data_IF_807986985514
#
_entry.id   IF_807986985514
#
_cell.length_a   1.000
_cell.length_b   1.000
_cell.length_c   1.000
_cell.angle_alpha   90.00
_cell.angle_beta   90.00
_cell.angle_gamma   90.00
#
_symmetry.space_group_name_H-M   'P 1'
#
loop_
_entity.id
_entity.type
_entity.pdbx_description
1 polymer ?
#
# COMPACT_ATOMS: atom_id res chain seq x y z
N UNK A 1 3.43 -8.86 24.07
CA UNK A 1 4.14 -8.49 22.27
C UNK A 1 3.31 -9.26 21.32
N UNK A 2 2.59 -9.81 21.26
CA UNK A 2 1.78 -10.78 20.30
C UNK A 2 0.76 -10.47 20.10
N UNK A 3 -0.25 -9.07 20.31
CA UNK A 3 -1.35 -8.58 20.08
C UNK A 3 -0.85 -7.55 18.93
N UNK A 4 0.59 -6.58 19.56
CA UNK A 4 1.26 -5.63 18.52
C UNK A 4 1.30 -5.85 17.32
N UNK A 5 1.80 -7.17 16.88
CA UNK A 5 1.69 -7.89 15.89
C UNK A 5 0.97 -8.00 14.94
N UNK A 6 -0.38 -8.67 15.63
CA UNK A 6 -1.84 -8.97 15.08
C UNK A 6 -2.62 -7.79 14.32
N UNK A 7 -2.34 -6.75 15.37
CA UNK A 7 -3.11 -5.28 14.45
C UNK A 7 -2.27 -4.81 13.86
N UNK A 8 -0.80 -5.15 13.92
CA UNK A 8 -0.29 -4.42 12.19
C UNK A 8 -0.28 -5.22 11.29
N UNK A 9 -0.25 -6.57 11.01
CA UNK A 9 -0.90 -7.16 9.92
C UNK A 9 -2.04 -7.51 9.45
N UNK A 10 -3.16 -7.14 10.22
CA UNK A 10 -4.42 -6.63 9.93
C UNK A 10 -3.97 -5.39 9.14
N UNK A 11 -3.87 -4.13 9.73
CA UNK A 11 -3.56 -3.18 8.63
C UNK A 11 -2.98 -3.03 7.58
N UNK A 12 -1.71 -3.49 7.88
CA UNK A 12 -0.56 -3.66 5.89
C UNK A 12 -1.98 -4.28 5.22
N UNK A 13 -2.79 -5.50 5.84
CA UNK A 13 -3.82 -6.35 4.83
C UNK A 13 -4.80 -5.33 4.19
N UNK A 14 -5.50 -4.73 5.02
CA UNK A 14 -6.29 -3.47 4.55
C UNK A 14 -5.80 -2.71 3.75
N UNK A 15 -4.78 -1.98 3.95
CA UNK A 15 -4.16 -1.25 2.72
C UNK A 15 -3.43 -1.72 1.62
N UNK A 16 -3.37 -2.81 1.27
CA UNK A 16 -2.84 -3.46 0.23
C UNK A 16 -4.31 -4.03 -0.10
N UNK A 17 -5.32 -4.70 0.19
CA UNK A 17 -6.24 -5.51 -0.16
C UNK A 17 -7.62 -4.25 -0.71
N UNK A 18 -7.87 -3.46 -0.06
CA UNK A 18 -8.72 -2.44 0.13
C UNK A 18 -8.80 -2.05 -1.49
N UNK A 19 -7.61 -1.67 -2.02
CA UNK A 19 -7.63 -0.50 -3.22
C UNK A 19 -8.24 -1.58 -4.24
N UNK A 20 -7.02 -2.57 -4.29
CA UNK A 20 -7.63 -4.26 -5.40
C UNK A 20 -8.98 -4.37 -5.58
N UNK A 21 -9.69 -4.53 -4.22
CA UNK A 21 -11.10 -5.01 -4.10
C UNK A 21 -12.01 -4.31 -4.88
N UNK A 22 -11.08 -2.78 -4.63
CA UNK A 22 -12.16 -1.94 -5.15
C UNK A 22 -12.24 -1.61 -6.54
N UNK A 23 -10.95 -1.66 -7.46
CA UNK A 23 -11.14 -2.20 -8.67
C UNK A 23 -11.83 -3.29 -9.35
N UNK A 24 -11.10 -4.37 -8.57
CA UNK A 24 -12.26 -5.52 -9.02
C UNK A 24 -13.79 -5.14 -8.88
N UNK A 25 -13.81 -4.93 -7.76
CA UNK A 25 -15.33 -5.11 -7.87
C UNK A 25 -16.24 -3.81 -8.90
N UNK A 26 -15.25 -2.43 -9.13
CA UNK A 26 -15.40 -1.49 -9.98
C UNK A 26 -15.20 -1.99 -11.51
N UNK A 27 -14.72 -3.03 -11.70
CA UNK A 27 -14.19 -3.48 -13.05
C UNK A 27 -13.48 -2.31 -13.70
N UNK A 28 -12.68 -2.12 -12.81
CA UNK A 28 -11.21 -0.88 -12.85
C UNK A 28 -10.12 -1.63 -13.29
N UNK A 29 -9.08 -1.11 -14.52
CA UNK A 29 -8.46 -1.92 -15.39
C UNK A 29 -6.98 -1.28 -14.81
N UNK A 30 -6.94 -0.20 -13.94
CA UNK A 30 -6.15 0.73 -13.75
C UNK A 30 -6.03 1.19 -12.23
N UNK A 31 -5.20 0.68 -11.54
CA UNK A 31 -5.12 1.70 -10.34
C UNK A 31 -3.85 2.74 -10.50
N UNK A 32 -4.00 4.38 -9.55
CA UNK A 32 -3.00 5.24 -10.42
C UNK A 32 -3.12 5.75 -8.41
N UNK A 33 -1.60 5.71 -7.84
CA UNK A 33 -1.41 6.00 -6.60
C UNK A 33 -0.76 7.43 -7.05
N UNK A 34 -1.65 8.51 -6.62
CA UNK A 34 -1.07 9.80 -6.96
C UNK A 34 0.10 10.09 -5.49
N UNK A 35 0.61 10.70 -5.92
CA UNK A 35 1.35 12.06 -4.77
C UNK A 35 2.50 10.65 -3.88
N UNK A 36 3.19 10.32 -4.31
CA UNK A 36 4.60 9.34 -3.69
C UNK A 36 5.68 10.71 -3.04
N UNK A 37 5.90 11.44 -3.16
CA UNK A 37 6.81 12.39 -3.28
C UNK A 37 7.04 13.46 -2.28
N UNK A 38 5.05 13.75 -1.99
CA UNK A 38 5.11 14.69 -1.04
C UNK A 38 5.29 14.46 0.38
N UNK A 39 4.91 12.91 0.20
CA UNK A 39 4.59 11.70 1.45
C UNK A 39 5.80 11.15 1.80
N UNK A 40 6.55 10.82 0.73
CA UNK A 40 8.19 10.42 1.11
C UNK A 40 8.80 11.73 1.79
N UNK A 41 8.77 13.50 1.35
CA UNK A 41 9.79 13.60 1.96
C UNK A 41 9.10 14.08 3.70
N UNK A 42 7.64 14.29 3.78
CA UNK A 42 6.99 14.71 5.23
C UNK A 42 7.59 13.38 6.60
N UNK A 43 7.71 11.74 5.58
CA UNK A 43 7.94 10.77 6.25
C UNK A 43 9.98 10.46 6.36
N UNK A 44 10.13 11.08 6.05
CA UNK A 44 12.03 11.25 6.26
C UNK A 44 12.27 12.04 7.39
N UNK A 45 11.06 12.90 7.94
CA UNK A 45 10.92 13.91 9.25
C UNK A 45 10.81 12.88 10.41
N UNK A 46 9.63 12.01 9.96
CA UNK A 46 9.19 11.22 10.95
C UNK A 46 9.48 9.65 11.05
N UNK A 47 10.73 9.59 12.13
CA UNK A 47 11.77 8.76 12.16
C UNK A 47 11.00 7.27 12.88
N UNK A 48 9.78 7.52 13.16
CA UNK A 48 9.01 6.45 13.86
C UNK A 48 7.94 5.43 12.84
N UNK A 49 7.43 6.22 11.68
CA UNK A 49 6.76 5.71 10.65
C UNK A 49 7.47 4.83 9.68
N UNK A 50 9.00 5.28 8.99
CA UNK A 50 9.83 4.40 8.58
C UNK A 50 10.39 2.61 9.20
N UNK A 51 10.47 3.22 10.71
CA UNK A 51 11.50 2.02 11.51
C UNK A 51 10.03 0.53 11.63
N UNK A 52 8.44 1.22 11.11
CA UNK A 52 7.77 0.12 11.11
C UNK A 52 7.09 -0.90 9.93
N UNK A 53 7.28 0.46 9.02
CA UNK A 53 7.13 -0.60 7.45
C UNK A 53 7.91 0.62 6.73
N UNK A 54 8.80 -0.43 5.80
CA UNK A 54 9.09 0.39 4.64
C UNK A 54 8.01 0.32 3.42
N UNK A 55 7.21 2.09 3.07
CA UNK A 55 6.78 2.55 2.20
C UNK A 55 6.94 1.45 0.78
N UNK A 56 8.24 1.46 0.53
CA UNK A 56 8.81 0.39 -0.55
C UNK A 56 7.68 -0.86 -0.53
N UNK A 57 8.06 -1.51 0.31
CA UNK A 57 7.65 -2.90 0.91
C UNK A 57 5.86 -3.15 0.49
N UNK A 58 5.25 -2.36 1.26
CA UNK A 58 4.02 -1.78 0.99
C UNK A 58 3.39 -1.65 -0.61
N UNK A 59 4.15 -0.70 -1.11
CA UNK A 59 4.06 -0.70 -2.88
C UNK A 59 4.33 -2.13 -3.49
N UNK A 60 5.25 -2.93 -3.62
CA UNK A 60 5.78 -3.74 -3.57
C UNK A 60 4.30 -5.15 -3.68
N UNK A 61 4.22 -4.90 -2.44
CA UNK A 61 2.67 -5.72 -1.98
C UNK A 61 1.77 -5.33 -3.15
N UNK A 62 0.93 -3.70 -2.93
CA UNK A 62 0.07 -3.67 -3.91
C UNK A 62 0.79 -3.90 -5.39
N UNK A 63 1.54 -3.81 -5.83
CA UNK A 63 2.45 -4.18 -7.48
C UNK A 63 2.25 -5.57 -7.71
N UNK A 64 2.06 -5.94 -6.76
CA UNK A 64 2.46 -7.78 -7.13
C UNK A 64 0.80 -8.57 -7.03
N UNK A 65 -0.21 -7.54 -6.12
CA UNK A 65 -2.01 -7.62 -6.05
C UNK A 65 -2.42 -7.34 -7.53
N UNK A 66 -2.28 -6.14 -7.79
CA UNK A 66 -2.43 -5.68 -9.03
C UNK A 66 -2.23 -6.53 -9.94
N UNK A 67 -1.47 -6.91 -10.56
CA UNK A 67 -0.38 -7.44 -11.53
C UNK A 67 -1.46 -8.76 -11.91
N UNK A 68 -1.20 -9.57 -10.28
CA UNK A 68 -2.23 -11.03 -9.93
C UNK A 68 -3.53 -10.94 -10.70
N UNK A 69 -4.44 -9.65 -10.49
CA UNK A 69 -5.68 -9.41 -10.64
C UNK A 69 -6.02 -8.56 -11.83
N UNK A 70 -4.67 -8.16 -12.76
CA UNK A 70 -4.97 -7.73 -14.11
C UNK A 70 -5.16 -6.64 -13.99
N UNK A 71 -5.16 -5.72 -12.91
CA UNK A 71 -4.91 -4.42 -13.21
C UNK A 71 -3.76 -3.65 -13.19
N UNK A 72 -3.23 -2.80 -14.14
CA UNK A 72 -2.16 -1.85 -14.74
C UNK A 72 -2.11 -0.77 -13.05
N UNK A 73 -1.19 -0.29 -12.17
CA UNK A 73 -0.71 0.03 -11.19
C UNK A 73 0.63 1.04 -11.82
N UNK A 74 -0.34 2.24 -11.39
CA UNK A 74 0.20 3.73 -12.03
C UNK A 74 1.16 4.49 -11.14
N UNK A 75 2.14 5.27 -10.76
CA UNK A 75 2.54 5.50 -9.86
C UNK A 75 2.83 7.43 -10.35
N UNK A 76 2.16 8.37 -9.55
CA UNK A 76 2.18 9.41 -10.54
C UNK A 76 1.46 10.60 -9.37
#
# INVERSE_FOLDING_TARGET
MEKSTLILTRKIRLIVDLPIDFCINNKAGTLILLDQEEKMELAKDEEFVLRNWSYYELMTKIKYKADKAGIELIIA
#
